data_IF_132515225030
#
_entry.id   IF_132515225030
#
_cell.length_a   1.000
_cell.length_b   1.000
_cell.length_c   1.000
_cell.angle_alpha   90.00
_cell.angle_beta   90.00
_cell.angle_gamma   90.00
#
_symmetry.space_group_name_H-M   'P 1'
#
loop_
_entity.id
_entity.type
_entity.pdbx_description
1 polymer ?
#
# COMPACT_ATOMS: atom_id res chain seq x y z
N UNK A 1 -75.20 21.89 -65.55
CA UNK A 1 -74.22 21.92 -64.36
C UNK A 1 -74.43 20.52 -63.80
N UNK A 2 -73.53 19.65 -63.02
CA UNK A 2 -72.13 19.59 -63.63
C UNK A 2 -71.84 18.17 -63.14
N UNK A 3 -71.94 16.89 -63.55
CA UNK A 3 -71.89 15.32 -63.22
C UNK A 3 -70.16 15.35 -62.91
N UNK A 4 -69.53 15.75 -63.95
CA UNK A 4 -68.33 15.99 -64.10
C UNK A 4 -67.05 16.11 -62.53
N UNK A 5 -67.88 17.04 -61.77
CA UNK A 5 -66.84 17.93 -60.51
C UNK A 5 -67.15 16.67 -59.42
N UNK A 6 -68.67 15.83 -59.43
CA UNK A 6 -68.80 14.80 -58.53
C UNK A 6 -68.33 13.71 -58.52
N UNK A 7 -68.06 13.38 -59.98
CA UNK A 7 -67.32 11.86 -60.52
C UNK A 7 -65.52 12.41 -59.97
N UNK A 8 -65.37 13.36 -60.45
CA UNK A 8 -63.66 13.76 -59.95
C UNK A 8 -63.26 13.57 -58.59
N UNK A 9 -64.45 14.06 -57.61
CA UNK A 9 -64.02 14.57 -56.31
C UNK A 9 -64.77 13.36 -55.56
N UNK A 10 -65.22 11.84 -56.22
CA UNK A 10 -65.62 10.57 -55.89
C UNK A 10 -64.18 10.20 -55.93
N UNK A 11 -63.39 9.97 -57.29
CA UNK A 11 -62.51 9.58 -57.63
C UNK A 11 -61.11 9.96 -56.61
N UNK A 12 -60.97 11.49 -56.39
CA UNK A 12 -60.04 11.73 -55.10
C UNK A 12 -60.42 10.83 -54.21
N UNK A 13 -61.44 11.17 -53.39
CA UNK A 13 -61.48 10.51 -52.20
C UNK A 13 -61.55 8.99 -52.44
N UNK A 14 -61.33 8.35 -53.31
CA UNK A 14 -61.28 6.77 -53.82
C UNK A 14 -59.50 6.45 -53.46
N UNK A 15 -59.00 7.48 -54.24
CA UNK A 15 -57.36 7.48 -54.40
C UNK A 15 -57.04 7.99 -52.55
N UNK A 16 -57.63 8.86 -52.57
CA UNK A 16 -57.31 9.04 -51.05
C UNK A 16 -57.60 8.03 -50.00
N UNK A 17 -58.80 7.61 -50.03
CA UNK A 17 -58.99 6.18 -49.29
C UNK A 17 -57.66 5.21 -49.57
N UNK A 18 -57.63 4.79 -50.61
CA UNK A 18 -56.85 3.95 -51.47
C UNK A 18 -55.43 4.37 -50.96
N UNK A 19 -54.82 5.53 -50.71
CA UNK A 19 -53.34 5.75 -50.33
C UNK A 19 -53.51 5.68 -48.57
N UNK A 20 -54.99 6.18 -48.06
CA UNK A 20 -54.66 6.10 -46.77
C UNK A 20 -54.70 4.42 -46.06
N UNK A 21 -55.57 3.92 -47.15
CA UNK A 21 -55.04 1.73 -46.84
C UNK A 21 -53.90 1.57 -46.80
N UNK A 22 -53.32 1.99 -48.42
CA UNK A 22 -52.10 1.47 -48.36
C UNK A 22 -50.90 2.21 -47.51
N UNK A 23 -50.75 3.51 -46.95
CA UNK A 23 -50.20 3.88 -45.97
C UNK A 23 -50.52 2.92 -44.60
N UNK A 24 -51.41 2.71 -44.23
CA UNK A 24 -52.02 2.09 -43.33
C UNK A 24 -51.51 0.17 -43.56
N UNK A 25 -51.36 -0.11 -44.45
CA UNK A 25 -50.83 -1.62 -44.63
C UNK A 25 -49.31 -1.52 -44.43
N UNK A 26 -48.70 -0.68 -44.93
CA UNK A 26 -47.26 -0.29 -45.17
C UNK A 26 -46.89 0.04 -43.73
N UNK A 27 -47.10 1.19 -42.43
CA UNK A 27 -46.97 0.83 -41.21
C UNK A 27 -46.98 -0.34 -41.09
N UNK A 28 -48.28 -0.81 -41.04
CA UNK A 28 -48.49 -2.04 -40.47
C UNK A 28 -47.84 -3.49 -40.50
N UNK A 29 -47.39 -3.60 -41.75
CA UNK A 29 -46.38 -4.59 -42.04
C UNK A 29 -44.97 -4.41 -41.48
N UNK A 30 -44.75 -3.40 -41.01
CA UNK A 30 -43.00 -2.97 -40.36
C UNK A 30 -43.47 -2.56 -38.69
N UNK A 31 -44.45 -3.07 -38.33
CA UNK A 31 -44.58 -2.91 -37.07
C UNK A 31 -43.39 -3.67 -36.26
N UNK A 32 -43.47 -4.75 -36.80
CA UNK A 32 -41.78 -5.23 -35.57
C UNK A 32 -40.15 -4.47 -35.82
N UNK A 33 -40.26 -3.32 -37.16
CA UNK A 33 -39.26 -3.28 -37.30
C UNK A 33 -38.39 -1.36 -36.79
N UNK A 34 -37.66 -1.45 -35.86
CA UNK A 34 -36.77 -0.46 -35.71
C UNK A 34 -36.39 0.56 -36.73
N UNK A 35 -36.90 1.98 -36.61
CA UNK A 35 -36.48 3.06 -37.82
C UNK A 35 -34.84 3.24 -37.68
N UNK A 36 -34.43 3.16 -38.88
CA UNK A 36 -33.08 4.06 -39.34
C UNK A 36 -32.45 4.68 -38.58
N UNK A 37 -31.01 4.47 -38.29
CA UNK A 37 -30.34 5.63 -37.71
C UNK A 37 -30.65 5.28 -36.47
N UNK A 38 -31.32 4.61 -35.24
CA UNK A 38 -31.68 4.39 -33.84
C UNK A 38 -30.43 3.25 -33.57
N UNK A 39 -29.78 3.97 -32.08
CA UNK A 39 -28.34 3.12 -31.72
C UNK A 39 -28.89 2.84 -30.37
N UNK A 40 -28.82 1.39 -29.76
CA UNK A 40 -28.70 1.45 -28.27
C UNK A 40 -27.15 0.82 -27.95
N UNK A 41 -27.13 1.71 -27.18
CA UNK A 41 -25.18 1.29 -26.26
C UNK A 41 -24.02 1.35 -27.74
N UNK A 42 -24.66 2.09 -28.59
CA UNK A 42 -23.82 2.76 -29.53
C UNK A 42 -23.38 1.63 -30.67
N UNK A 43 -24.52 0.42 -30.41
CA UNK A 43 -24.80 -0.52 -31.45
C UNK A 43 -25.84 0.12 -32.55
N UNK A 44 -25.69 0.08 -33.78
CA UNK A 44 -26.74 0.38 -34.40
C UNK A 44 -28.33 -1.15 -34.76
N UNK A 45 -29.43 -0.46 -34.76
CA UNK A 45 -30.13 -1.62 -34.75
C UNK A 45 -30.96 -0.77 -35.28
N UNK A 46 -30.70 0.09 -36.28
CA UNK A 46 -31.88 0.65 -37.23
C UNK A 46 -31.95 -0.41 -38.39
N UNK A 47 -33.47 -0.20 -38.51
CA UNK A 47 -33.46 -1.26 -40.05
C UNK A 47 -33.77 -2.88 -39.62
N UNK A 48 -33.53 -3.20 -38.42
CA UNK A 48 -33.85 -4.44 -37.82
C UNK A 48 -35.08 -4.85 -37.28
N UNK A 49 -35.76 -6.10 -37.48
CA UNK A 49 -36.94 -6.84 -36.07
C UNK A 49 -36.00 -6.85 -35.09
N UNK A 50 -37.28 -6.31 -33.98
CA UNK A 50 -36.96 -7.12 -32.48
C UNK A 50 -36.03 -8.51 -32.38
N UNK A 51 -36.18 -8.99 -33.01
CA UNK A 51 -35.84 -10.45 -32.47
C UNK A 51 -34.14 -10.70 -33.68
N UNK A 52 -34.01 -9.79 -34.35
CA UNK A 52 -32.75 -9.36 -34.76
C UNK A 52 -32.09 -8.07 -34.38
N UNK A 53 -32.36 -7.09 -33.76
CA UNK A 53 -32.13 -6.34 -33.04
C UNK A 53 -31.16 -7.07 -31.48
N UNK A 54 -32.21 -7.95 -30.59
CA UNK A 54 -31.98 -8.30 -30.07
C UNK A 54 -30.60 -9.37 -29.84
N UNK A 55 -30.65 -10.05 -31.56
CA UNK A 55 -29.78 -11.15 -31.43
C UNK A 55 -27.62 -10.02 -31.76
N UNK A 56 -28.48 -8.80 -32.18
CA UNK A 56 -27.08 -8.40 -32.18
C UNK A 56 -26.68 -7.60 -31.12
N UNK A 57 -27.58 -6.87 -30.42
CA UNK A 57 -27.56 -6.66 -29.17
C UNK A 57 -26.62 -7.69 -27.93
N UNK A 58 -27.29 -8.93 -28.15
CA UNK A 58 -26.66 -10.23 -27.28
C UNK A 58 -25.24 -9.98 -28.44
N UNK A 59 -24.58 -9.87 -29.51
CA UNK A 59 -23.54 -10.17 -29.89
C UNK A 59 -22.63 -9.51 -29.42
N UNK A 60 -22.86 -8.02 -29.41
CA UNK A 60 -22.06 -6.99 -29.23
C UNK A 60 -22.04 -6.17 -28.01
N UNK A 61 -23.14 -6.43 -27.46
CA UNK A 61 -23.26 -5.76 -25.52
C UNK A 61 -22.38 -6.97 -24.72
N UNK A 62 -23.63 -8.20 -24.81
CA UNK A 62 -24.09 -9.21 -23.93
C UNK A 62 -22.73 -10.22 -23.87
N UNK A 63 -22.25 -10.63 -25.02
CA UNK A 63 -21.14 -11.48 -25.07
C UNK A 63 -20.09 -10.63 -24.46
N UNK A 64 -19.37 -9.47 -25.12
CA UNK A 64 -18.79 -8.94 -24.58
C UNK A 64 -18.34 -8.78 -22.97
N UNK A 65 -19.75 -8.35 -22.21
CA UNK A 65 -19.95 -8.25 -20.86
C UNK A 65 -19.86 -9.73 -19.93
N UNK A 66 -19.86 -11.13 -20.52
CA UNK A 66 -20.07 -12.65 -19.77
C UNK A 66 -18.53 -13.00 -19.59
N UNK A 67 -16.96 -11.73 -20.10
CA UNK A 67 -16.01 -12.19 -20.07
C UNK A 67 -15.90 -11.76 -18.72
N UNK A 68 -14.34 -12.44 -18.30
CA UNK A 68 -14.43 -12.01 -16.68
C UNK A 68 -13.27 -10.99 -16.39
N UNK A 69 -13.38 -10.23 -15.79
CA UNK A 69 -12.21 -9.41 -15.54
C UNK A 69 -11.20 -9.62 -14.77
N UNK A 70 -10.12 -9.66 -15.05
CA UNK A 70 -8.50 -10.01 -14.20
C UNK A 70 -8.14 -8.42 -14.01
N UNK A 71 -8.18 -8.44 -12.28
CA UNK A 71 -7.06 -7.46 -11.73
C UNK A 71 -5.97 -7.61 -11.50
N UNK A 72 -5.12 -7.10 -11.94
CA UNK A 72 -3.45 -7.49 -11.51
C UNK A 72 -2.93 -6.61 -10.34
N UNK A 73 -2.25 -6.96 -9.85
CA UNK A 73 -1.62 -6.27 -8.30
C UNK A 73 -0.46 -6.54 -8.70
N UNK A 74 0.47 -6.04 -8.67
CA UNK A 74 2.12 -6.37 -8.64
C UNK A 74 2.41 -7.64 -9.56
N UNK A 75 2.33 -9.00 -9.21
CA UNK A 75 2.29 -10.55 -9.72
C UNK A 75 1.38 -11.05 -9.58
N UNK A 76 0.34 -10.48 -8.60
CA UNK A 76 -1.07 -11.25 -7.94
C UNK A 76 -1.66 -10.87 -8.75
N UNK A 77 -2.75 -11.82 -9.51
CA UNK A 77 -4.00 -11.84 -10.29
C UNK A 77 -5.52 -12.03 -9.67
N UNK A 78 -6.03 -11.39 -9.49
CA UNK A 78 -7.75 -11.41 -9.08
C UNK A 78 -8.81 -11.48 -9.91
N UNK A 79 -9.50 -12.63 -9.98
CA UNK A 79 -10.75 -12.57 -11.11
C UNK A 79 -12.36 -12.27 -10.56
N UNK A 80 -12.35 -11.48 -11.59
CA UNK A 80 -14.44 -11.09 -11.39
C UNK A 80 -14.89 -11.26 -12.50
N UNK A 81 -15.57 -12.60 -12.16
CA UNK A 81 -16.54 -13.28 -13.20
C UNK A 81 -17.79 -12.52 -13.50
N UNK A 82 -18.36 -12.33 -14.49
CA UNK A 82 -19.84 -11.75 -14.81
C UNK A 82 -20.69 -12.85 -13.90
N UNK A 83 -20.84 -13.47 -13.70
CA UNK A 83 -21.58 -14.53 -12.84
C UNK A 83 -21.63 -13.31 -11.07
N UNK A 84 -20.33 -14.06 -10.80
CA UNK A 84 -19.96 -13.41 -9.45
C UNK A 84 -20.37 -11.65 -9.38
N UNK A 85 -19.92 -10.80 -10.59
CA UNK A 85 -20.35 -9.46 -10.52
C UNK A 85 -22.04 -9.50 -10.93
N UNK A 86 -22.78 -10.71 -11.00
CA UNK A 86 -23.97 -10.60 -11.40
C UNK A 86 -24.79 -9.40 -12.33
N UNK A 87 -23.73 -9.49 -13.57
CA UNK A 87 -23.89 -8.44 -14.71
C UNK A 87 -25.45 -9.16 -15.32
N UNK A 88 -26.10 -8.09 -15.45
CA UNK A 88 -27.55 -8.44 -16.03
C UNK A 88 -27.88 -7.50 -17.30
N UNK A 89 -28.09 -7.57 -18.37
CA UNK A 89 -28.70 -6.86 -19.41
C UNK A 89 -30.13 -6.92 -19.98
N UNK A 90 -31.00 -6.32 -19.81
CA UNK A 90 -32.33 -6.26 -20.44
C UNK A 90 -32.40 -5.99 -21.47
N UNK A 91 -32.07 -7.09 -22.35
CA UNK A 91 -32.03 -6.53 -23.79
C UNK A 91 -33.48 -6.63 -24.37
N UNK A 92 -34.34 -7.27 -23.91
CA UNK A 92 -35.66 -7.34 -24.15
C UNK A 92 -36.62 -5.57 -24.21
N UNK A 93 -36.48 -5.05 -23.16
CA UNK A 93 -36.39 -3.35 -22.30
C UNK A 93 -35.97 -2.69 -23.17
N UNK A 94 -34.68 -2.75 -23.63
CA UNK A 94 -33.89 -1.82 -24.35
C UNK A 94 -34.31 -1.84 -25.96
N UNK A 95 -34.96 -3.06 -26.33
CA UNK A 95 -35.64 -2.96 -27.88
C UNK A 95 -36.99 -2.63 -28.01
N UNK A 96 -37.54 -2.59 -26.47
CA UNK A 96 -38.78 -2.40 -26.70
C UNK A 96 -38.51 -0.97 -26.62
N UNK A 97 -37.74 -0.41 -26.03
CA UNK A 97 -37.32 1.05 -25.97
C UNK A 97 -37.39 1.46 -26.98
N UNK A 98 -36.20 1.29 -27.63
CA UNK A 98 -36.10 1.40 -29.44
C UNK A 98 -36.93 1.34 -30.57
N UNK A 99 -37.61 0.56 -30.13
CA UNK A 99 -39.57 0.33 -31.23
C UNK A 99 -40.35 1.30 -30.69
N UNK A 100 -40.13 1.52 -29.57
CA UNK A 100 -41.58 2.37 -28.67
C UNK A 100 -40.93 3.99 -29.20
N UNK A 101 -39.24 4.21 -29.45
CA UNK A 101 -39.16 5.61 -29.71
C UNK A 101 -38.80 5.68 -31.34
N UNK A 102 -38.44 4.69 -31.99
CA UNK A 102 -38.74 4.73 -33.37
C UNK A 102 -40.30 4.78 -33.94
N UNK A 103 -41.66 4.31 -32.78
CA UNK A 103 -42.44 4.73 -33.21
C UNK A 103 -43.65 5.94 -33.15
N UNK A 104 -42.45 6.34 -32.36
CA UNK A 104 -42.59 8.28 -32.15
C UNK A 104 -43.20 8.76 -33.00
N UNK A 105 -44.45 9.97 -33.09
CA UNK A 105 -45.17 10.55 -33.93
C UNK A 105 -46.40 10.16 -34.85
N UNK A 106 -46.78 10.61 -35.87
CA UNK A 106 -47.92 9.94 -36.61
C UNK A 106 -47.86 9.38 -37.67
N UNK A 107 -48.88 8.72 -37.93
CA UNK A 107 -48.58 7.95 -39.17
C UNK A 107 -47.96 8.38 -40.50
N UNK A 108 -48.72 9.34 -40.95
CA UNK A 108 -48.08 10.18 -42.20
C UNK A 108 -46.70 10.71 -41.96
N UNK A 109 -46.61 10.97 -41.08
CA UNK A 109 -44.58 11.60 -40.46
C UNK A 109 -43.72 10.78 -40.26
N UNK A 110 -44.33 9.22 -40.07
CA UNK A 110 -42.94 7.88 -39.74
C UNK A 110 -43.19 7.04 -41.39
N UNK A 111 -44.23 7.21 -42.33
CA UNK A 111 -44.13 6.90 -43.16
C UNK A 111 -43.68 7.47 -44.45
N UNK A 112 -43.36 8.58 -44.30
CA UNK A 112 -43.06 9.62 -44.86
C UNK A 112 -41.32 9.93 -45.00
N UNK A 113 -40.92 9.63 -43.43
CA UNK A 113 -39.79 9.38 -43.28
C UNK A 113 -39.05 7.84 -44.01
N UNK A 114 -39.49 6.63 -43.66
CA UNK A 114 -39.14 5.61 -44.27
C UNK A 114 -39.07 5.32 -45.95
N UNK A 115 -40.19 6.14 -46.95
CA UNK A 115 -40.37 6.51 -48.02
C UNK A 115 -39.12 7.22 -48.49
N UNK A 116 -38.52 8.63 -47.70
CA UNK A 116 -37.68 9.60 -48.17
C UNK A 116 -36.86 8.83 -47.48
N UNK A 117 -36.25 7.84 -46.85
CA UNK A 117 -34.92 7.63 -46.55
C UNK A 117 -34.45 8.35 -45.44
N UNK A 118 -34.88 8.93 -44.66
CA UNK A 118 -35.01 9.40 -43.71
C UNK A 118 -34.39 8.94 -42.36
N UNK A 119 -33.72 9.23 -41.45
CA UNK A 119 -33.25 8.53 -40.58
C UNK A 119 -33.99 9.07 -39.09
N UNK A 120 -34.10 8.26 -37.91
CA UNK A 120 -34.00 8.92 -36.66
C UNK A 120 -32.78 8.65 -35.79
N UNK A 121 -31.89 10.25 -35.23
CA UNK A 121 -31.12 10.33 -34.45
C UNK A 121 -31.34 10.06 -32.84
N UNK A 122 -31.65 8.57 -32.72
CA UNK A 122 -31.63 8.57 -31.10
C UNK A 122 -30.81 7.50 -30.59
N UNK A 123 -30.07 8.01 -29.48
CA UNK A 123 -29.04 6.79 -28.98
C UNK A 123 -29.91 6.70 -27.61
N UNK A 124 -29.83 5.30 -27.57
CA UNK A 124 -30.46 4.42 -26.03
C UNK A 124 -29.33 4.49 -25.25
N UNK A 125 -29.33 4.90 -23.74
CA UNK A 125 -27.86 3.75 -23.29
C UNK A 125 -28.19 2.63 -23.16
N UNK A 126 -26.78 1.85 -22.81
CA UNK A 126 -27.44 0.11 -22.57
C UNK A 126 -27.68 0.29 -21.29
N UNK A 127 -28.43 0.05 -20.45
CA UNK A 127 -29.19 -0.42 -19.50
C UNK A 127 -27.84 -2.46 -18.35
N UNK A 128 -26.88 -1.84 -18.18
CA UNK A 128 -26.39 -2.93 -17.69
C UNK A 128 -26.38 -2.92 -15.88
N UNK A 129 -26.79 -3.80 -15.26
CA UNK A 129 -26.58 -3.85 -13.84
C UNK A 129 -25.62 -4.70 -13.66
N UNK A 130 -25.01 -4.40 -12.35
CA UNK A 130 -24.14 -5.52 -11.89
C UNK A 130 -24.49 -4.92 -10.23
N UNK A 131 -23.70 -5.97 -9.20
CA UNK A 131 -23.71 -6.66 -7.83
C UNK A 131 -22.58 -5.23 -7.41
N UNK A 132 -22.83 -4.73 -6.75
CA UNK A 132 -22.02 -3.19 -5.93
C UNK A 132 -21.24 -4.09 -4.99
N UNK A 133 -21.79 -5.34 -4.31
CA UNK A 133 -20.88 -5.76 -3.20
C UNK A 133 -19.81 -6.98 -3.78
N UNK A 134 -20.32 -7.02 -5.10
CA UNK A 134 -19.17 -8.27 -5.46
C UNK A 134 -17.95 -7.19 -6.08
N UNK A 135 -17.88 -6.20 -6.48
CA UNK A 135 -17.12 -5.09 -6.55
C UNK A 135 -16.16 -4.83 -5.20
N UNK A 136 -16.85 -4.82 -4.11
CA UNK A 136 -16.44 -4.34 -3.25
C UNK A 136 -15.53 -5.28 -2.76
N UNK A 137 -15.99 -6.98 -2.44
CA UNK A 137 -15.42 -8.01 -2.27
C UNK A 137 -13.92 -8.26 -3.11
N UNK A 138 -14.27 -8.39 -4.39
CA UNK A 138 -12.97 -7.97 -5.30
C UNK A 138 -11.90 -7.06 -4.31
N UNK A 139 -12.56 -5.48 -4.81
CA UNK A 139 -11.37 -4.49 -4.47
C UNK A 139 -10.75 -5.17 -2.85
N UNK A 140 -11.47 -5.74 -1.77
CA UNK A 140 -11.04 -6.01 -0.35
C UNK A 140 -10.04 -7.26 -0.48
N UNK A 141 -10.43 -8.48 -1.71
CA UNK A 141 -9.33 -9.23 -1.26
C UNK A 141 -8.25 -8.53 -1.96
N UNK A 142 -8.07 -8.02 -2.90
CA UNK A 142 -7.39 -7.10 -3.49
C UNK A 142 -6.05 -6.56 -2.63
N UNK A 143 -7.08 -5.14 -1.64
CA UNK A 143 -6.13 -5.09 -0.16
C UNK A 143 -5.80 -6.16 0.94
N UNK A 144 -6.92 -7.39 0.89
CA UNK A 144 -6.45 -8.19 1.91
C UNK A 144 -5.05 -8.87 1.71
N UNK A 145 -4.62 -9.08 0.32
CA UNK A 145 -3.40 -9.83 -0.17
C UNK A 145 -2.58 -8.97 -0.28
N UNK A 146 -2.85 -7.36 -0.62
CA UNK A 146 -1.93 -6.56 -1.23
C UNK A 146 -1.30 -5.22 -0.19
N UNK A 147 -2.34 -5.05 0.79
CA UNK A 147 -2.42 -4.35 1.65
C UNK A 147 -1.01 -4.94 2.93
N UNK A 148 0.36 -3.97 2.78
CA UNK A 148 1.33 -4.39 4.33
C UNK A 148 1.37 -3.05 4.58
N UNK A 149 1.16 -3.09 5.88
CA UNK A 149 1.63 -2.10 7.13
C UNK A 149 3.39 -2.01 6.87
N UNK A 150 3.59 -0.36 6.77
CA UNK A 150 5.50 -0.33 7.12
C UNK A 150 5.53 -0.78 8.25
N UNK A 151 6.74 -1.38 8.66
CA UNK A 151 8.03 -1.51 9.91
C UNK A 151 8.53 -0.51 9.83
N UNK A 152 8.74 0.06 11.09
CA UNK A 152 9.53 0.76 11.35
C UNK A 152 11.13 0.50 11.99
N UNK A 153 12.24 0.37 11.84
CA UNK A 153 13.51 0.11 12.21
C UNK A 153 13.36 0.25 13.93
N UNK A 154 14.19 -0.45 14.56
CA UNK A 154 13.99 -0.36 16.32
C UNK A 154 15.89 -1.00 16.11
N UNK A 155 15.50 -0.38 17.44
CA UNK A 155 16.64 -1.17 17.91
C UNK A 155 16.60 -1.52 19.63
N UNK A 156 17.03 -2.89 20.07
CA UNK A 156 16.71 -3.43 21.26
C UNK A 156 18.12 -3.99 22.02
N UNK A 157 18.62 -3.40 22.75
CA UNK A 157 19.89 -3.81 23.44
C UNK A 157 19.91 -5.13 24.24
N UNK A 158 20.71 -6.03 24.05
CA UNK A 158 20.88 -7.51 24.78
C UNK A 158 22.63 -7.48 25.19
N UNK A 159 22.55 -7.94 26.52
CA UNK A 159 24.09 -7.97 26.57
C UNK A 159 25.19 -8.68 25.45
N UNK A 160 24.46 -9.50 24.89
CA UNK A 160 25.30 -10.31 23.99
C UNK A 160 24.97 -9.55 22.30
N UNK A 161 24.26 -7.96 22.35
CA UNK A 161 24.78 -7.24 21.72
C UNK A 161 23.38 -6.07 21.19
N UNK A 162 23.51 -6.06 19.84
CA UNK A 162 22.14 -4.92 19.35
C UNK A 162 21.74 -5.66 18.67
N UNK A 163 20.10 -6.03 18.91
CA UNK A 163 19.40 -6.46 17.68
C UNK A 163 18.53 -5.52 16.89
N UNK A 164 18.45 -6.01 16.16
CA UNK A 164 18.20 -4.05 14.95
C UNK A 164 16.85 -4.95 14.12
N UNK A 165 15.78 -4.21 14.27
CA UNK A 165 14.57 -4.37 13.53
C UNK A 165 14.94 -3.45 11.96
N UNK A 166 14.66 -4.06 10.78
CA UNK A 166 14.93 -3.10 9.68
C UNK A 166 13.74 -2.48 8.97
N UNK A 167 14.01 -1.42 8.96
CA UNK A 167 12.63 -0.77 8.56
C UNK A 167 12.29 -1.07 6.92
N UNK A 168 11.14 -1.60 6.86
CA UNK A 168 10.60 -2.13 5.79
C UNK A 168 9.38 -0.88 5.03
N UNK A 169 9.16 -0.77 3.86
CA UNK A 169 8.11 -0.24 3.01
C UNK A 169 7.04 -0.87 3.39
N UNK A 170 5.59 -0.62 3.86
CA UNK A 170 4.64 -0.75 3.43
C UNK A 170 4.33 -0.72 1.98
N UNK A 171 2.93 -1.58 1.77
CA UNK A 171 2.30 -1.13 0.39
C UNK A 171 0.45 -1.21 1.00
N UNK A 172 0.07 0.17 -0.36
CA UNK A 172 -1.41 0.37 0.19
C UNK A 172 -1.71 0.14 -0.95
N UNK A 173 -2.86 -0.48 -1.13
CA UNK A 173 -3.68 -0.16 -2.86
C UNK A 173 -4.82 0.80 -2.44
N UNK A 174 -4.53 1.61 -3.65
CA UNK A 174 -5.79 2.78 -4.08
C UNK A 174 -7.22 2.26 -4.41
N UNK A 175 -7.49 1.80 -3.22
CA UNK A 175 -8.70 0.94 -3.68
C UNK A 175 -9.94 1.97 -4.48
N UNK A 176 -10.05 3.11 -4.07
CA UNK A 176 -10.87 4.00 -4.69
C UNK A 176 -11.19 4.41 -6.02
N UNK A 177 -9.56 4.05 -6.61
CA UNK A 177 -9.32 4.10 -8.03
C UNK A 177 -9.34 3.11 -8.40
N UNK A 178 -8.91 2.03 -7.74
CA UNK A 178 -9.25 0.23 -8.44
C UNK A 178 -10.76 0.11 -8.30
N UNK A 179 -11.67 0.76 -7.21
CA UNK A 179 -12.81 0.48 -7.75
C UNK A 179 -13.85 1.40 -9.00
N UNK A 180 -13.06 2.64 -9.04
CA UNK A 180 -13.63 3.49 -10.54
C UNK A 180 -13.38 2.51 -11.52
N UNK A 181 -11.84 2.04 -11.99
CA UNK A 181 -11.54 1.20 -12.94
C UNK A 181 -12.51 -0.14 -13.22
N UNK A 182 -12.61 -0.83 -12.31
CA UNK A 182 -13.67 -2.06 -12.20
C UNK A 182 -14.86 -1.50 -12.59
N UNK A 183 -15.49 -0.94 -12.32
CA UNK A 183 -16.55 -0.36 -12.50
C UNK A 183 -16.65 0.12 -13.86
N UNK A 184 -15.90 1.13 -14.69
CA UNK A 184 -15.57 1.41 -15.87
C UNK A 184 -15.81 0.29 -17.23
N UNK A 185 -14.62 -0.73 -16.49
CA UNK A 185 -14.60 -2.21 -17.10
C UNK A 185 -16.30 -2.34 -17.36
N UNK A 186 -17.36 -2.80 -16.27
CA UNK A 186 -18.67 -3.59 -16.12
C UNK A 186 -19.49 -3.01 -16.96
N UNK A 187 -19.50 -1.68 -17.00
CA UNK A 187 -20.49 -0.27 -17.74
C UNK A 187 -19.85 -0.84 -19.25
N UNK A 188 -18.69 -0.73 -19.95
CA UNK A 188 -18.26 -0.43 -21.27
C UNK A 188 -17.94 -1.76 -21.87
N UNK A 189 -19.02 -1.81 -23.32
CA UNK A 189 -19.02 -3.20 -24.30
C UNK A 189 -17.45 -3.48 -24.67
N UNK A 190 -16.63 -1.92 -25.00
CA UNK A 190 -15.28 -2.37 -25.51
C UNK A 190 -13.44 -2.35 -23.93
N UNK A 191 -14.69 -3.06 -23.20
CA UNK A 191 -13.86 -3.46 -22.24
C UNK A 191 -12.43 -4.22 -22.77
N UNK A 192 -11.63 -3.63 -21.51
CA UNK A 192 -10.72 -4.29 -21.37
C UNK A 192 -10.67 -5.10 -20.24
N UNK A 193 -9.88 -6.46 -20.62
CA UNK A 193 -10.70 -7.70 -19.41
C UNK A 193 -9.37 -7.52 -18.47
N UNK A 194 -8.34 -6.75 -18.22
CA UNK A 194 -7.47 -6.33 -17.77
C UNK A 194 -7.33 -5.29 -17.18
N UNK A 195 -7.63 -5.36 -15.84
CA UNK A 195 -7.09 -3.94 -15.16
C UNK A 195 -6.26 -3.98 -14.21
N UNK A 196 -5.16 -2.87 -14.19
CA UNK A 196 -3.82 -2.82 -13.01
C UNK A 196 -4.58 -2.37 -12.19
N UNK A 197 -4.20 -2.77 -10.76
CA UNK A 197 -4.26 -1.88 -9.62
C UNK A 197 -2.87 -1.27 -9.47
N UNK A 198 -3.65 0.02 -8.93
CA UNK A 198 -2.44 1.07 -8.38
C UNK A 198 -1.96 0.66 -6.83
N UNK A 199 -0.75 0.69 -6.72
CA UNK A 199 0.07 0.38 -5.65
C UNK A 199 0.45 1.74 -5.54
N UNK A 200 0.26 2.29 -3.84
CA UNK A 200 1.25 3.05 -3.39
C UNK A 200 2.41 2.53 -2.30
N UNK A 201 3.38 2.82 -2.51
CA UNK A 201 4.41 2.65 -1.34
C UNK A 201 4.06 3.79 -0.25
N UNK A 202 3.95 2.91 1.13
CA UNK A 202 3.68 3.51 2.43
C UNK A 202 5.11 3.44 2.94
N UNK A 203 5.90 4.63 3.54
CA UNK A 203 7.15 4.99 4.34
C UNK A 203 6.85 4.42 5.71
N UNK A 204 7.67 3.86 6.03
CA UNK A 204 8.09 3.51 7.86
C UNK A 204 8.15 5.22 8.38
N UNK A 205 7.81 5.42 9.80
CA UNK A 205 7.85 6.38 10.31
C UNK A 205 9.22 6.63 11.28
N UNK A 206 9.89 5.39 11.36
CA UNK A 206 11.67 5.80 11.36
C UNK A 206 12.06 4.83 10.58
N UNK A 207 12.85 5.10 9.78
CA UNK A 207 13.76 4.97 9.06
C UNK A 207 14.96 4.14 9.73
N UNK A 208 16.00 3.37 9.32
CA UNK A 208 17.46 2.78 9.65
C UNK A 208 18.18 3.75 9.83
N UNK A 209 18.02 4.78 9.20
CA UNK A 209 19.18 6.13 9.20
C UNK A 209 18.53 7.32 10.04
N UNK A 210 17.36 7.35 9.78
CA UNK A 210 17.20 8.56 10.94
C UNK A 210 17.61 7.76 12.61
N UNK A 211 17.67 6.63 13.06
CA UNK A 211 17.63 5.66 14.22
C UNK A 211 19.12 5.71 14.30
N UNK A 212 19.83 5.56 13.37
CA UNK A 212 21.13 5.70 13.35
C UNK A 212 21.78 7.13 13.61
N UNK A 213 21.27 7.89 13.26
CA UNK A 213 21.19 9.26 13.73
C UNK A 213 20.87 9.79 15.13
N UNK A 214 19.90 9.21 15.85
CA UNK A 214 19.24 8.90 17.14
C UNK A 214 20.37 8.62 17.94
N UNK A 215 21.29 7.39 17.53
CA UNK A 215 21.99 6.30 18.24
C UNK A 215 23.31 6.39 17.26
N UNK A 216 23.91 7.49 16.95
CA UNK A 216 25.41 7.41 16.17
C UNK A 216 26.19 6.38 17.13
N UNK A 217 26.32 6.68 18.42
CA UNK A 217 27.15 5.34 19.04
C UNK A 217 26.30 4.70 20.42
N UNK A 218 27.09 3.34 20.55
CA UNK A 218 26.02 2.27 21.96
C UNK A 218 27.04 1.97 21.98
N UNK A 219 26.50 1.15 23.25
CA UNK A 219 27.47 0.45 24.02
C UNK A 219 26.90 -0.87 23.90
N UNK A 220 27.00 -2.32 24.61
CA UNK A 220 26.73 -3.27 25.40
C UNK A 220 27.47 -4.07 26.21
N UNK A 221 27.45 -3.87 27.40
CA UNK A 221 28.32 -5.26 28.27
C UNK A 221 27.61 -6.22 28.67
N UNK A 222 28.16 -7.84 28.77
CA UNK A 222 27.52 -8.71 28.94
C UNK A 222 28.59 -9.26 29.92
N UNK A 223 28.08 -9.24 31.32
CA UNK A 223 28.85 -9.97 32.62
C UNK A 223 29.42 -11.12 32.34
N UNK A 224 28.40 -11.78 31.88
CA UNK A 224 29.08 -13.39 31.62
C UNK A 224 30.08 -13.66 30.67
N UNK A 225 30.05 -12.63 29.72
CA UNK A 225 30.65 -13.39 28.58
C UNK A 225 32.38 -12.42 28.99
N UNK A 226 32.18 -11.57 29.86
CA UNK A 226 33.29 -10.44 30.10
C UNK A 226 33.33 -9.58 28.86
N UNK A 227 32.52 -9.41 27.96
CA UNK A 227 32.45 -8.73 26.59
C UNK A 227 32.15 -7.35 26.81
N UNK A 228 32.70 -6.22 26.19
CA UNK A 228 31.93 -5.05 25.86
C UNK A 228 32.19 -4.68 24.48
N UNK A 229 30.86 -4.15 23.93
CA UNK A 229 30.80 -4.58 22.46
C UNK A 229 30.44 -2.79 21.93
N UNK A 230 31.25 -2.27 20.99
CA UNK A 230 31.05 -0.78 20.92
C UNK A 230 30.48 -0.82 19.19
N UNK A 231 29.70 0.20 19.22
CA UNK A 231 28.57 -0.05 18.22
C UNK A 231 28.67 1.86 17.52
N UNK A 232 28.74 1.65 16.10
CA UNK A 232 29.15 2.62 15.25
C UNK A 232 27.84 2.93 14.25
N UNK A 233 26.89 3.56 14.02
CA UNK A 233 25.74 3.86 13.43
C UNK A 233 24.81 2.56 13.09
N UNK A 234 24.72 2.34 14.36
CA UNK A 234 24.47 0.72 15.02
C UNK A 234 25.11 -0.04 14.77
N UNK A 235 26.13 -0.58 14.08
CA UNK A 235 26.98 -1.40 13.20
C UNK A 235 27.84 -1.71 14.61
N UNK A 236 28.36 -3.01 14.79
CA UNK A 236 29.38 -3.15 16.07
C UNK A 236 30.73 -3.12 14.98
N UNK A 237 31.69 -2.28 15.89
CA UNK A 237 32.73 -2.34 15.02
C UNK A 237 34.44 -2.81 16.03
N UNK A 238 33.92 -2.85 17.25
CA UNK A 238 34.62 -4.13 18.19
C UNK A 238 34.06 -4.13 18.99
N UNK A 239 34.18 -5.55 19.22
CA UNK A 239 34.21 -6.42 20.86
C UNK A 239 35.50 -6.44 21.84
N UNK A 240 35.66 -5.81 23.23
CA UNK A 240 36.59 -6.10 24.10
C UNK A 240 36.30 -6.84 25.15
N UNK A 241 37.21 -7.58 25.39
CA UNK A 241 37.68 -8.20 26.59
C UNK A 241 37.83 -6.96 27.56
N UNK A 242 36.46 -7.39 28.98
CA UNK A 242 36.71 -6.45 30.25
C UNK A 242 37.07 -7.56 31.45
N UNK A 243 37.16 -7.07 32.26
CA UNK A 243 36.78 -7.45 34.04
C UNK A 243 35.66 -6.73 34.78
N UNK A 244 34.70 -7.23 35.33
CA UNK A 244 33.54 -6.73 35.71
C UNK A 244 33.44 -6.62 37.40
N UNK A 245 32.60 -5.65 38.11
CA UNK A 245 32.73 -6.14 39.44
C UNK A 245 32.88 -7.76 40.38
N UNK A 246 33.29 -8.09 41.06
CA UNK A 246 33.40 -9.39 41.87
C UNK A 246 31.87 -9.52 42.33
N UNK A 247 31.73 -10.43 43.36
CA UNK A 247 30.37 -10.74 43.98
C UNK A 247 30.36 -10.11 45.63
N UNK A 248 29.33 -9.23 45.99
CA UNK A 248 29.38 -8.14 47.07
C UNK A 248 29.83 -6.67 46.29
N UNK A 249 30.60 -6.79 44.91
CA UNK A 249 30.64 -5.48 44.55
C UNK A 249 30.18 -5.53 42.72
N UNK A 250 29.01 -6.12 42.59
CA UNK A 250 29.06 -6.01 41.55
C UNK A 250 28.49 -4.96 40.43
N UNK A 251 28.69 -5.07 39.18
CA UNK A 251 28.31 -3.80 38.11
C UNK A 251 26.92 -3.93 37.90
N UNK A 252 26.70 -3.29 38.59
CA UNK A 252 24.91 -3.32 38.30
C UNK A 252 24.88 -2.91 36.64
N UNK A 253 23.45 -4.01 36.40
CA UNK A 253 22.68 -4.19 35.43
C UNK A 253 21.91 -2.90 35.01
N UNK A 254 21.73 -2.12 34.00
CA UNK A 254 20.56 -1.19 33.61
C UNK A 254 21.52 -0.80 31.86
N UNK A 255 20.58 0.39 31.65
CA UNK A 255 20.94 1.57 30.72
C UNK A 255 21.05 2.37 31.14
N UNK A 256 22.89 2.76 30.90
CA UNK A 256 23.33 4.07 31.17
C UNK A 256 23.82 4.97 30.38
N UNK A 257 24.85 6.32 30.91
CA UNK A 257 25.26 6.73 29.59
C UNK A 257 26.78 7.41 29.76
N UNK A 258 27.46 7.15 28.96
CA UNK A 258 29.13 7.76 29.46
C UNK A 258 28.27 9.46 30.15
N UNK A 259 29.12 9.82 31.81
CA UNK A 259 28.61 10.95 31.95
C UNK A 259 30.04 11.79 31.89
N UNK A 260 31.60 11.19 31.54
CA UNK A 260 32.43 11.98 31.59
C UNK A 260 33.62 11.65 31.41
N UNK A 261 34.48 12.01 30.75
CA UNK A 261 35.90 11.67 30.31
C UNK A 261 36.82 12.05 30.81
N UNK A 262 37.99 11.32 31.32
CA UNK A 262 39.08 11.85 31.57
C UNK A 262 40.37 11.49 30.97
N UNK A 263 41.29 12.17 30.50
CA UNK A 263 43.24 11.53 30.44
C UNK A 263 43.62 11.25 31.66
N UNK A 264 44.69 10.61 32.16
CA UNK A 264 45.13 10.34 33.07
C UNK A 264 44.32 10.58 34.30
N UNK A 265 42.89 9.65 34.68
CA UNK A 265 42.20 10.37 35.71
C UNK A 265 43.14 10.48 37.32
N UNK A 266 42.93 11.44 38.54
CA UNK A 266 43.49 11.13 39.34
C UNK A 266 42.42 10.09 40.23
N UNK A 267 42.70 9.47 41.05
CA UNK A 267 42.18 8.52 41.20
C UNK A 267 41.50 8.75 43.16
N UNK A 268 40.31 9.04 43.54
CA UNK A 268 40.17 9.56 44.67
C UNK A 268 39.24 7.91 45.84
N UNK A 269 40.76 7.60 46.37
CA UNK A 269 41.15 6.46 47.39
C UNK A 269 39.37 6.19 48.14
N UNK A 270 38.38 5.44 47.92
CA UNK A 270 37.39 4.86 48.88
C UNK A 270 37.49 4.51 50.11
N UNK A 271 36.37 4.74 50.90
CA UNK A 271 36.89 3.83 52.37
C UNK A 271 37.40 2.56 52.52
N UNK A 272 36.74 1.86 51.60
CA UNK A 272 37.38 0.32 51.71
C UNK A 272 38.95 0.36 51.40
N UNK A 273 39.44 1.21 50.77
CA UNK A 273 40.78 1.29 50.72
C UNK A 273 41.93 1.39 51.42
N UNK A 274 41.36 1.10 52.90
CA UNK A 274 42.68 0.73 54.02
C UNK A 274 43.13 2.27 54.45
N UNK A 275 44.48 1.69 54.41
CA UNK A 275 45.47 2.86 55.11
C UNK A 275 45.35 3.94 53.97
N UNK A 276 45.18 3.83 52.95
CA UNK A 276 45.00 4.79 51.35
C UNK A 276 43.57 5.64 51.69
N UNK A 277 42.18 5.15 52.48
CA UNK A 277 41.17 6.09 52.44
C UNK A 277 41.37 7.11 53.00
N UNK A 278 40.27 8.12 51.62
CA UNK A 278 40.22 9.27 51.74
C UNK A 278 41.56 9.84 51.08
N UNK A 279 42.60 9.84 50.37
CA UNK A 279 43.61 10.18 49.63
C UNK A 279 43.11 10.41 48.18
N UNK A 280 44.03 10.91 47.68
CA UNK A 280 44.10 11.15 46.19
C UNK A 280 45.29 10.80 45.63
N UNK A 281 45.19 9.40 44.59
CA UNK A 281 46.50 9.17 43.93
C UNK A 281 46.22 10.20 43.02
N UNK A 282 47.33 10.95 42.51
CA UNK A 282 47.57 11.49 41.28
C UNK A 282 47.39 10.65 39.74
N UNK A 283 46.73 11.45 39.36
CA UNK A 283 47.05 10.54 37.32
C UNK A 283 48.54 10.61 36.83
N UNK A 284 47.87 9.71 36.24
CA UNK A 284 49.34 9.19 35.34
C UNK A 284 50.89 8.29 36.42
N UNK A 285 50.60 8.29 37.25
CA UNK A 285 51.14 7.69 38.15
C UNK A 285 50.97 6.05 38.34
N UNK A 286 52.55 5.29 38.59
CA UNK A 286 51.89 4.15 38.28
C UNK A 286 51.16 3.19 39.56
N UNK A 287 51.32 3.82 40.59
CA UNK A 287 50.38 3.46 41.47
C UNK A 287 48.82 3.48 41.84
N UNK A 288 48.30 4.14 40.85
CA UNK A 288 46.90 4.95 40.14
C UNK A 288 46.31 3.53 39.36
N UNK A 289 45.16 3.13 39.47
CA UNK A 289 44.88 2.23 39.29
C UNK A 289 43.88 2.20 38.25
N UNK A 290 43.30 3.29 37.54
CA UNK A 290 42.41 3.79 36.90
C UNK A 290 43.80 3.70 35.40
N UNK A 291 44.75 3.87 35.22
CA UNK A 291 45.66 4.01 34.55
C UNK A 291 45.35 5.12 33.62
N UNK A 292 45.41 5.20 32.03
CA UNK A 292 45.16 6.07 31.08
C UNK A 292 43.95 6.66 30.98
N UNK A 293 43.13 6.09 31.21
CA UNK A 293 41.56 6.38 30.54
C UNK A 293 40.75 6.03 31.41
N UNK A 294 39.48 7.11 31.78
CA UNK A 294 38.43 7.13 32.32
C UNK A 294 37.07 7.61 31.29
N UNK A 295 36.24 6.87 31.74
CA UNK A 295 35.01 6.99 31.15
C UNK A 295 33.86 6.40 31.80
N UNK A 296 33.45 7.57 33.12
CA UNK A 296 32.44 7.28 33.88
C UNK A 296 30.76 6.69 33.48
N UNK A 297 30.46 6.07 34.37
CA UNK A 297 28.97 5.49 34.02
C UNK A 297 27.66 5.72 34.89
N UNK A 298 28.29 5.42 36.28
CA UNK A 298 27.44 5.85 37.41
C UNK A 298 28.02 5.52 38.86
N UNK A 299 27.21 6.34 39.59
CA UNK A 299 28.02 6.47 41.00
C UNK A 299 29.26 6.28 41.60
N UNK A 300 30.30 7.17 40.75
CA UNK A 300 31.88 6.55 40.73
C UNK A 300 32.52 5.72 39.78
N UNK A 301 31.23 4.51 39.64
CA UNK A 301 32.16 3.53 38.42
C UNK A 301 32.19 4.54 36.60
N UNK A 302 33.03 3.54 36.29
CA UNK A 302 33.42 3.47 34.92
C UNK A 302 34.23 2.57 34.05
N UNK A 303 34.62 3.08 32.95
CA UNK A 303 35.05 2.12 32.25
C UNK A 303 36.86 2.83 32.68
N UNK A 304 37.98 1.84 32.90
CA UNK A 304 39.09 2.48 32.81
C UNK A 304 39.97 0.88 32.55
N UNK A 305 41.35 2.23 32.26
CA UNK A 305 42.24 0.81 31.92
C UNK A 305 43.16 0.41 33.23
N UNK A 306 43.53 -1.14 33.01
CA UNK A 306 44.31 -1.87 33.83
C UNK A 306 45.34 -2.79 33.34
N UNK A 307 46.96 -2.73 34.20
CA UNK A 307 47.86 -3.65 34.15
C UNK A 307 47.77 -4.48 34.31
N UNK A 308 46.86 -4.98 35.17
CA UNK A 308 46.57 -6.59 35.85
C UNK A 308 46.07 -7.03 34.47
N UNK A 309 46.20 -7.76 33.45
CA UNK A 309 45.61 -8.03 32.53
C UNK A 309 44.95 -9.47 32.69
N UNK A 310 45.65 -10.32 33.62
CA UNK A 310 45.62 -11.38 34.09
C UNK A 310 44.03 -11.43 34.74
N UNK A 311 43.42 -10.14 34.68
CA UNK A 311 42.39 -10.42 35.75
C UNK A 311 41.09 -9.93 34.58
N UNK A 312 40.88 -9.56 33.43
CA UNK A 312 40.52 -9.81 32.02
C UNK A 312 39.64 -11.11 31.63
N UNK A 313 38.28 -11.59 31.91
CA UNK A 313 37.60 -12.30 31.76
C UNK A 313 37.10 -12.77 32.87
N UNK A 314 37.05 -11.87 33.97
CA UNK A 314 37.20 -12.54 35.21
C UNK A 314 36.19 -11.63 36.24
N UNK A 315 35.47 -11.32 37.13
CA UNK A 315 35.09 -10.44 37.97
C UNK A 315 35.80 -10.60 39.25
N UNK A 316 37.07 -9.09 38.96
CA UNK A 316 37.91 -8.51 39.20
C UNK A 316 37.60 -7.16 40.12
N UNK A 317 37.01 -6.43 39.86
CA UNK A 317 36.84 -5.20 40.38
C UNK A 317 35.82 -4.61 41.18
N UNK A 318 35.76 -3.74 41.82
CA UNK A 318 35.01 -3.08 42.81
C UNK A 318 33.63 -2.46 42.05
N UNK A 319 33.12 -3.12 41.21
CA UNK A 319 32.11 -2.23 40.06
C UNK A 319 32.11 -1.29 38.82
N UNK A 320 33.76 -1.89 38.93
CA UNK A 320 33.95 -0.89 37.64
C UNK A 320 34.49 -1.46 36.50
N UNK A 321 34.49 -1.10 35.12
CA UNK A 321 34.95 -2.24 34.11
C UNK A 321 36.42 -2.01 33.33
N UNK A 322 36.77 -3.15 33.78
CA UNK A 322 38.59 -2.87 33.26
C UNK A 322 38.41 -3.56 32.04
N UNK A 323 39.60 -2.76 31.24
CA UNK A 323 40.14 -3.03 30.22
C UNK A 323 41.33 -2.88 29.76
N UNK A 324 41.75 -3.56 28.95
CA UNK A 324 43.18 -3.52 28.63
C UNK A 324 43.96 -2.05 27.90
N UNK A 325 44.95 -1.67 28.51
CA UNK A 325 45.44 -0.30 28.29
C UNK A 325 44.98 0.24 26.88
N UNK A 326 45.64 -0.61 25.83
CA UNK A 326 45.29 -0.29 24.48
C UNK A 326 44.05 -0.18 24.30
N UNK A 327 43.50 -0.74 24.88
CA UNK A 327 42.38 -1.02 24.16
C UNK A 327 40.94 0.30 24.75
N UNK A 328 41.19 0.93 26.07
CA UNK A 328 40.63 1.86 26.35
C UNK A 328 40.93 3.03 25.96
N UNK A 329 42.62 3.18 25.62
CA UNK A 329 42.79 4.11 24.55
C UNK A 329 41.59 4.55 23.69
N UNK A 330 42.22 3.03 22.64
CA UNK A 330 41.03 3.14 21.29
C UNK A 330 39.92 3.42 21.41
N UNK A 331 39.12 2.80 22.33
CA UNK A 331 37.48 3.41 23.36
C UNK A 331 37.53 4.36 23.17
N UNK A 332 38.08 5.33 24.26
CA UNK A 332 38.02 6.64 24.77
C UNK A 332 37.81 7.82 23.56
N UNK A 333 38.77 7.34 22.42
CA UNK A 333 39.01 8.15 21.23
C UNK A 333 37.88 8.15 20.26
N UNK A 334 36.77 6.93 20.87
CA UNK A 334 35.64 6.61 19.95
C UNK A 334 34.58 7.34 20.01
N UNK A 335 34.54 7.07 21.58
CA UNK A 335 33.13 6.89 22.43
C UNK A 335 33.17 8.79 22.95
N UNK A 336 31.58 9.57 22.79
CA UNK A 336 31.47 10.47 23.19
C UNK A 336 31.11 10.71 24.15
N UNK A 337 30.74 12.20 25.13
CA UNK A 337 30.03 11.73 26.02
C UNK A 337 28.47 11.64 25.56
N UNK A 338 27.73 10.95 26.97
CA UNK A 338 26.19 10.85 26.73
C UNK A 338 26.12 9.63 25.82
N UNK A 339 27.15 8.79 25.36
CA UNK A 339 26.88 7.50 24.70
C UNK A 339 26.31 6.54 25.38
N UNK A 340 24.90 5.93 25.39
CA UNK A 340 24.68 4.82 25.77
C UNK A 340 25.38 3.61 26.27
N UNK A 341 25.06 2.95 27.53
CA UNK A 341 25.84 1.70 27.83
C UNK A 341 24.77 0.84 28.35
N UNK A 342 24.90 -0.35 27.73
CA UNK A 342 23.40 -0.68 28.35
C UNK A 342 24.60 -2.48 29.14
N UNK A 343 24.20 -2.13 30.29
CA UNK A 343 25.24 -3.32 31.05
C UNK A 343 23.71 -4.42 31.40
N UNK A 344 24.25 -6.38 30.99
CA UNK A 344 23.42 -7.48 31.47
C UNK A 344 24.10 -8.37 31.73
#
# INVERSE_FOLDING_TARGET
>A
MGKAPFVFAVVVVVLLLAGAVGVYAYDSSREDMIADGVTVGGVDVGGMTTDEAREELAAEIKRPLEQTIEVKAGDERFDLSAKEAKVDTDLRAMVTDALAESREGNLLSRTLRDLTGGTLNADLPSRVTYSRDAVQDLVASVEDEMNRSPQDAAVTPSGTGLETVAAENGVEVKSKKLTRRVVAQLESPDRNVQVKATLDTVKPDVTQAELAEEFPYYMTVDRASYELRFYKDLKLQKTYSIAVGQVGFETPTGLYHIQNKAVDPAWSVPEWGGSLAGQVIPGGTAENPLKERWLGIYDGAGIHGTDDVASLGSSASHGCIRMAIPDVIELYDQVPVQTPIYIQ
#
